data_IF_610162974818
#
_entry.id   IF_610162974818
#
_cell.length_a   1.000
_cell.length_b   1.000
_cell.length_c   1.000
_cell.angle_alpha   90.00
_cell.angle_beta   90.00
_cell.angle_gamma   90.00
#
_symmetry.space_group_name_H-M   'P 1'
#
loop_
_entity.id
_entity.type
_entity.pdbx_description
1 polymer ?
#
# COMPACT_ATOMS: atom_id res chain seq x y z
N UNK A 1 -12.71 1.83 -6.98
CA UNK A 1 -11.83 1.93 -8.27
C UNK A 1 -11.88 2.07 -9.32
N UNK A 2 -12.58 1.48 -9.83
CA UNK A 2 -12.66 1.94 -11.49
C UNK A 2 -12.89 3.05 -11.90
N UNK A 3 -13.35 3.83 -11.51
CA UNK A 3 -14.67 5.37 -11.53
C UNK A 3 -13.51 6.58 -11.06
N UNK A 4 -12.37 6.01 -10.25
CA UNK A 4 -11.29 6.87 -9.83
C UNK A 4 -10.07 6.97 -10.65
N UNK A 5 -10.60 5.90 -11.58
CA UNK A 5 -9.31 6.17 -12.98
C UNK A 5 -10.00 6.52 -14.25
N UNK A 6 -11.08 6.39 -14.00
CA UNK A 6 -12.02 7.07 -15.25
C UNK A 6 -12.06 8.74 -15.78
N UNK A 7 -11.31 8.83 -14.52
CA UNK A 7 -11.58 11.01 -14.36
C UNK A 7 -9.94 11.10 -14.62
N UNK A 8 -9.30 10.20 -14.83
CA UNK A 8 -8.27 11.05 -14.97
C UNK A 8 -7.42 10.42 -16.97
N UNK A 9 -7.64 12.23 -17.26
CA UNK A 9 -8.36 12.79 -18.39
C UNK A 9 -6.43 12.37 -18.51
N UNK A 10 -5.61 11.53 -19.33
CA UNK A 10 -4.40 11.55 -19.70
C UNK A 10 -3.80 10.16 -19.60
N UNK A 11 -3.23 9.81 -20.39
CA UNK A 11 -2.05 8.59 -20.47
C UNK A 11 -2.23 7.63 -19.21
N UNK A 12 -1.12 6.54 -19.56
CA UNK A 12 -1.35 5.26 -18.67
C UNK A 12 -0.84 5.71 -17.58
N UNK A 13 -1.32 5.19 -16.28
CA UNK A 13 -1.14 5.33 -15.02
C UNK A 13 0.46 4.97 -14.32
N UNK A 14 1.36 5.51 -13.85
CA UNK A 14 2.84 4.75 -13.62
C UNK A 14 2.57 4.70 -11.98
N UNK A 15 2.89 3.42 -11.63
CA UNK A 15 3.48 3.30 -10.42
C UNK A 15 4.58 3.03 -10.13
N UNK A 16 4.60 3.28 -8.88
CA UNK A 16 5.77 3.34 -8.02
C UNK A 16 5.31 2.80 -6.80
N UNK A 17 5.74 1.81 -6.38
CA UNK A 17 5.69 0.68 -4.99
C UNK A 17 7.09 0.58 -4.28
N UNK A 18 6.66 1.16 -2.63
CA UNK A 18 7.59 1.81 -1.71
C UNK A 18 7.33 0.46 -0.62
N UNK A 19 8.26 -0.11 -0.76
CA UNK A 19 7.90 -0.98 0.13
C UNK A 19 7.22 -2.36 -0.81
N UNK A 20 7.75 -3.31 -1.25
CA UNK A 20 7.68 -4.18 -1.94
C UNK A 20 7.22 -5.42 -1.12
N UNK A 21 8.15 -5.93 -0.50
CA UNK A 21 8.75 -7.17 0.37
C UNK A 21 8.74 -8.23 -0.57
N UNK A 22 8.29 -9.58 -0.35
CA UNK A 22 9.07 -10.74 -1.35
C UNK A 22 8.13 -11.56 -1.56
N UNK A 23 7.75 -12.22 -2.32
CA UNK A 23 6.80 -13.18 -3.01
C UNK A 23 5.61 -13.94 -2.11
N UNK A 24 4.79 -13.48 -1.87
CA UNK A 24 3.77 -14.26 -1.30
C UNK A 24 3.61 -13.24 0.42
N UNK A 25 4.34 -12.33 0.80
CA UNK A 25 4.44 -11.94 1.91
C UNK A 25 4.58 -10.21 1.30
N UNK A 26 3.81 -9.64 2.16
CA UNK A 26 3.88 -8.15 2.11
C UNK A 26 2.65 -7.59 0.80
N UNK A 27 1.95 -6.79 0.94
CA UNK A 27 0.54 -6.12 0.29
C UNK A 27 1.48 -4.70 -0.81
N UNK A 28 2.33 -4.49 -0.62
CA UNK A 28 3.56 -4.33 -2.25
C UNK A 28 3.95 -4.88 -2.73
N UNK A 29 3.87 -6.54 -2.94
CA UNK A 29 4.02 -7.35 -4.06
C UNK A 29 2.75 -8.05 -4.03
N UNK A 30 1.65 -7.99 -3.99
CA UNK A 30 0.37 -8.49 -4.10
C UNK A 30 0.37 -7.08 -5.17
N UNK A 31 0.27 -6.09 -4.58
CA UNK A 31 -0.20 -4.44 -5.58
C UNK A 31 0.88 -4.89 -6.60
N UNK A 32 1.69 -5.19 -6.55
CA UNK A 32 2.75 -4.96 -7.54
C UNK A 32 2.07 -6.11 -8.92
N UNK A 33 2.20 -7.75 -7.91
CA UNK A 33 1.06 -8.18 -9.14
C UNK A 33 0.23 -8.13 -9.80
N UNK A 34 -0.63 -7.48 -9.21
CA UNK A 34 -2.50 -6.85 -10.04
C UNK A 34 -1.42 -5.67 -10.88
N UNK A 35 -0.78 -5.27 -10.87
CA UNK A 35 -0.23 -4.30 -11.93
C UNK A 35 0.45 -5.39 -13.32
N UNK A 36 1.71 -5.99 -12.84
CA UNK A 36 2.09 -7.04 -13.74
C UNK A 36 1.34 -7.95 -14.33
N UNK A 37 0.11 -8.37 -13.58
CA UNK A 37 -0.85 -9.07 -14.66
C UNK A 37 -1.77 -8.15 -15.69
N UNK A 38 -1.79 -7.24 -15.31
CA UNK A 38 -2.86 -5.93 -16.68
C UNK A 38 -4.48 -5.94 -15.41
N UNK A 39 -4.20 -6.76 -14.28
CA UNK A 39 -5.76 -6.60 -13.41
C UNK A 39 -6.22 -4.79 -13.33
N UNK A 40 -5.13 -3.90 -13.47
CA UNK A 40 -6.04 -2.45 -13.08
C UNK A 40 -5.61 -1.68 -14.52
N UNK A 41 -6.23 -1.82 -15.34
CA UNK A 41 -6.65 -0.69 -16.45
C UNK A 41 -5.77 -0.14 -16.81
N UNK A 42 -5.15 0.58 -18.11
CA UNK A 42 -4.12 1.72 -17.92
C UNK A 42 -3.39 1.91 -16.69
N UNK A 43 -2.97 1.19 -16.01
CA UNK A 43 -1.75 1.32 -14.66
C UNK A 43 -0.95 0.32 -15.57
N UNK A 44 0.36 0.72 -15.26
CA UNK A 44 1.53 0.31 -15.15
C UNK A 44 2.70 0.28 -14.26
N UNK A 45 3.47 -1.17 -14.04
CA UNK A 45 4.54 -0.87 -12.86
C UNK A 45 5.54 -0.24 -13.40
N UNK A 46 5.90 0.90 -12.98
CA UNK A 46 7.22 1.33 -13.32
C UNK A 46 8.73 1.41 -12.54
N UNK A 47 8.35 1.67 -11.06
CA UNK A 47 9.22 1.22 -10.10
C UNK A 47 8.98 0.83 -9.17
N UNK A 48 9.71 0.06 -8.20
CA UNK A 48 10.34 -0.63 -6.97
C UNK A 48 10.93 0.16 -6.53
N UNK A 49 10.28 0.54 -5.25
CA UNK A 49 11.72 0.89 -3.77
C UNK A 49 11.37 -0.28 -2.80
N UNK A 50 12.65 -0.36 -2.78
CA UNK A 50 12.44 -1.68 -1.50
C UNK A 50 14.41 -1.37 -0.99
N UNK A 51 14.22 -0.69 0.47
CA UNK A 51 15.59 -0.29 0.87
C UNK A 51 16.02 -1.88 1.69
N UNK A 52 15.19 -2.91 2.31
CA UNK A 52 15.96 -3.36 3.19
C UNK A 52 16.22 -5.12 2.03
N UNK A 53 15.66 -5.09 1.01
CA UNK A 53 16.14 -5.96 0.34
C UNK A 53 17.15 -6.09 -0.75
N UNK A 54 17.25 -4.91 -0.95
CA UNK A 54 18.44 -4.06 -2.02
C UNK A 54 19.66 -3.86 -1.30
N UNK A 55 19.66 -3.63 0.31
CA UNK A 55 20.51 -3.08 1.30
C UNK A 55 20.79 -3.97 2.38
N UNK A 56 20.23 -3.99 3.76
CA UNK A 56 21.02 -4.75 4.54
C UNK A 56 20.20 -6.12 4.52
N UNK A 57 19.48 -6.33 3.78
CA UNK A 57 19.24 -7.79 3.92
C UNK A 57 19.44 -8.21 2.65
N UNK A 58 20.17 -7.62 1.51
CA UNK A 58 20.20 -8.61 0.42
C UNK A 58 20.89 -10.08 0.64
N UNK A 59 22.00 -10.49 0.95
CA UNK A 59 22.35 -11.36 1.34
C UNK A 59 21.52 -12.47 2.15
N UNK A 60 20.49 -12.24 2.57
CA UNK A 60 20.02 -13.19 3.66
C UNK A 60 18.68 -13.91 2.37
N UNK A 61 17.90 -14.93 2.86
CA UNK A 61 17.33 -15.92 2.36
C UNK A 61 16.30 -15.01 1.42
N UNK A 62 15.32 -14.04 2.38
CA UNK A 62 14.73 -13.64 1.43
C UNK A 62 15.08 -12.49 0.25
N UNK A 63 16.35 -11.63 1.18
CA UNK A 63 17.00 -10.94 -0.09
C UNK A 63 17.31 -11.52 -1.74
N UNK A 64 17.64 -13.33 -1.12
CA UNK A 64 18.30 -13.82 -2.62
C UNK A 64 17.13 -14.33 -3.66
N UNK A 65 15.80 -14.62 -3.07
CA UNK A 65 14.36 -14.56 -3.45
C UNK A 65 14.22 -13.53 -4.07
N UNK A 66 14.05 -12.47 -3.36
CA UNK A 66 13.78 -10.64 -3.77
C UNK A 66 14.96 -10.59 -5.18
N UNK A 67 15.93 -10.82 -4.99
CA UNK A 67 17.09 -10.30 -6.48
C UNK A 67 16.30 -11.25 -7.80
N UNK A 68 15.97 -12.62 -7.55
CA UNK A 68 15.73 -13.76 -8.60
C UNK A 68 14.24 -12.50 -9.18
N UNK A 69 13.42 -12.54 -8.12
CA UNK A 69 12.04 -11.41 -8.73
C UNK A 69 12.28 -10.61 -9.07
N UNK A 70 12.99 -9.68 -8.59
CA UNK A 70 13.57 -8.17 -9.58
C UNK A 70 14.14 -8.59 -10.98
N UNK A 71 14.56 -9.55 -11.16
CA UNK A 71 15.21 -9.58 -12.38
C UNK A 71 14.22 -10.14 -13.11
N UNK A 72 13.58 -10.73 -12.88
CA UNK A 72 11.98 -11.08 -13.80
C UNK A 72 11.38 -9.85 -14.57
N UNK A 73 11.08 -8.84 -12.89
CA UNK A 73 10.54 -7.44 -13.49
C UNK A 73 10.87 -6.55 -14.43
N UNK A 74 12.86 -6.45 -13.99
CA UNK A 74 13.18 -5.96 -14.68
C UNK A 74 13.14 -5.98 -16.31
N UNK A 75 13.39 -7.35 -16.21
CA UNK A 75 13.10 -8.03 -18.11
C UNK A 75 12.08 -7.11 -18.50
N UNK A 76 10.61 -7.10 -17.53
CA UNK A 76 8.99 -6.07 -17.94
C UNK A 76 9.68 -4.75 -18.07
N UNK A 77 10.82 -4.37 -17.51
CA UNK A 77 10.65 -2.54 -17.89
C UNK A 77 10.69 -2.00 -16.46
N UNK A 78 10.59 -2.78 -15.39
CA UNK A 78 10.70 -2.13 -14.30
C UNK A 78 11.98 -1.74 -13.30
N UNK A 79 11.43 -0.56 -13.12
CA UNK A 79 13.15 -0.36 -12.23
C UNK A 79 13.07 -0.27 -10.63
N UNK A 80 14.23 -0.93 -10.46
CA UNK A 80 14.34 -1.03 -9.06
C UNK A 80 15.48 -0.59 -7.82
N UNK A 81 15.04 0.54 -6.90
CA UNK A 81 15.62 1.57 -6.43
C UNK A 81 15.83 0.97 -4.88
N UNK A 82 17.14 1.06 -4.23
CA UNK A 82 17.55 0.78 -2.79
C UNK A 82 16.72 2.14 -2.02
N UNK A 83 16.32 3.06 -2.17
CA UNK A 83 15.68 4.58 -1.61
C UNK A 83 14.89 5.47 -2.79
N UNK A 84 14.05 6.29 -1.88
CA UNK A 84 13.39 6.97 -2.76
C UNK A 84 13.83 7.90 -3.33
N UNK A 85 15.29 8.40 -2.52
CA UNK A 85 16.03 9.79 -2.75
C UNK A 85 16.83 9.32 -3.77
N UNK A 86 16.77 8.09 -4.55
CA UNK A 86 17.63 8.05 -5.79
C UNK A 86 17.42 8.88 -6.73
N UNK A 87 16.67 9.83 -7.08
CA UNK A 87 16.71 11.05 -7.93
C UNK A 87 15.92 10.24 -9.53
N UNK A 88 16.08 9.20 -9.39
CA UNK A 88 15.47 8.17 -10.48
C UNK A 88 14.15 7.53 -10.94
N UNK A 89 13.12 8.55 -9.17
CA UNK A 89 12.11 7.29 -9.09
C UNK A 89 11.22 8.50 -10.64
N UNK A 90 10.18 7.97 -11.29
CA UNK A 90 9.39 8.24 -12.49
C UNK A 90 9.99 8.52 -13.33
N UNK A 91 11.42 8.03 -13.48
CA UNK A 91 12.73 8.75 -14.64
C UNK A 91 12.32 8.27 -16.05
N UNK A 92 11.61 7.14 -15.82
CA UNK A 92 11.04 6.26 -17.04
C UNK A 92 9.23 6.60 -17.37
N UNK A 93 8.43 7.15 -16.59
CA UNK A 93 7.53 7.05 -16.41
C UNK A 93 6.73 8.09 -17.86
N UNK A 94 5.71 7.58 -18.11
CA UNK A 94 5.12 7.92 -19.83
C UNK A 94 4.54 9.20 -19.31
N UNK A 95 3.43 9.67 -20.15
CA UNK A 95 2.84 10.85 -19.71
C UNK A 95 1.48 10.80 -19.41
N UNK A 96 1.34 10.86 -18.15
CA UNK A 96 -0.06 10.71 -16.99
C UNK A 96 0.78 10.71 -15.68
N UNK A 97 -0.63 9.94 -14.72
CA UNK A 97 -0.63 10.15 -13.13
C UNK A 97 0.80 9.31 -13.18
N UNK A 98 1.60 10.00 -11.59
CA UNK A 98 2.94 9.10 -11.07
C UNK A 98 2.13 8.80 -9.98
N UNK A 99 1.71 7.74 -9.80
CA UNK A 99 1.19 7.06 -8.05
C UNK A 99 2.21 6.01 -7.53
N UNK A 100 2.46 6.90 -6.02
CA UNK A 100 3.20 6.21 -5.11
C UNK A 100 2.70 5.17 -4.65
N UNK A 101 2.85 4.31 -4.35
CA UNK A 101 1.58 3.11 -3.67
C UNK A 101 3.05 3.12 -2.25
N UNK A 102 2.35 3.53 -1.28
CA UNK A 102 3.48 3.27 0.06
C UNK A 102 2.99 1.64 0.80
N UNK A 103 3.51 0.53 1.14
CA UNK A 103 3.33 -0.53 1.48
C UNK A 103 4.41 -0.77 2.50
N UNK A 104 5.07 -0.27 3.28
CA UNK A 104 6.39 -0.08 3.75
C UNK A 104 5.85 -0.63 5.48
N UNK A 105 6.92 -0.36 6.29
CA UNK A 105 6.36 -0.80 7.43
C UNK A 105 5.89 0.56 8.19
N UNK A 106 4.66 0.77 9.27
CA UNK A 106 4.49 2.15 9.32
C UNK A 106 5.28 2.97 10.30
N UNK A 107 6.27 2.45 10.84
CA UNK A 107 7.32 3.71 11.40
C UNK A 107 8.49 4.38 9.76
N UNK A 108 8.04 3.55 9.02
CA UNK A 108 8.66 4.37 7.84
C UNK A 108 7.78 5.14 7.04
N UNK A 109 6.74 4.58 6.86
CA UNK A 109 6.11 5.58 6.04
C UNK A 109 5.48 6.88 6.20
N UNK A 110 5.96 7.95 7.21
CA UNK A 110 5.99 9.09 7.09
C UNK A 110 7.30 10.30 6.18
N UNK A 111 8.26 9.07 6.27
CA UNK A 111 9.76 9.28 5.78
C UNK A 111 9.30 9.04 3.97
N UNK A 112 9.02 8.06 3.71
CA UNK A 112 8.78 7.67 2.28
C UNK A 112 7.62 8.34 1.84
N UNK A 113 6.30 9.27 2.21
CA UNK A 113 5.46 9.84 2.07
C UNK A 113 5.94 11.35 1.45
N UNK A 114 6.93 11.63 2.12
CA UNK A 114 7.69 13.03 1.87
C UNK A 114 8.77 13.06 0.75
N UNK A 115 9.24 11.87 0.45
CA UNK A 115 9.94 11.33 0.10
C UNK A 115 9.26 11.34 -1.79
N UNK A 116 7.92 10.59 -1.52
CA UNK A 116 7.47 10.18 -2.44
C UNK A 116 6.74 12.01 -3.47
N UNK A 117 6.44 12.33 -2.26
CA UNK A 117 6.06 14.04 -2.85
C UNK A 117 6.84 14.92 -3.50
N UNK A 118 8.49 15.01 -2.70
CA UNK A 118 9.52 15.23 -3.33
C UNK A 118 9.81 14.92 -4.89
N UNK A 119 9.53 13.39 -4.70
CA UNK A 119 9.88 12.71 -6.32
C UNK A 119 9.19 12.99 -7.29
N UNK A 120 8.14 13.81 -7.34
CA UNK A 120 7.25 14.30 -7.90
C UNK A 120 5.83 13.12 -8.00
N UNK A 121 5.29 12.41 -7.40
CA UNK A 121 4.38 11.83 -7.02
C UNK A 121 2.69 12.72 -7.10
N UNK A 122 2.18 12.68 -7.89
CA UNK A 122 0.60 12.93 -8.43
C UNK A 122 -0.42 12.84 -7.59
N UNK A 123 -0.21 11.26 -6.98
CA UNK A 123 -0.96 10.76 -5.91
C UNK A 123 -0.59 9.93 -5.41
N UNK A 124 -0.60 9.49 -4.18
CA UNK A 124 -0.18 8.73 -3.23
C UNK A 124 -1.68 7.95 -2.55
N UNK A 125 -1.37 6.57 -2.68
CA UNK A 125 -1.98 5.24 -2.24
C UNK A 125 -1.45 5.32 -1.08
N UNK A 126 -1.66 5.05 0.21
CA UNK A 126 -1.02 5.07 1.78
C UNK A 126 -1.78 3.38 1.90
N UNK A 127 -1.01 2.41 2.49
CA UNK A 127 -1.20 1.04 2.69
C UNK A 127 -1.59 1.59 4.48
N UNK A 128 -2.67 1.02 5.36
CA UNK A 128 -3.01 1.22 6.42
C UNK A 128 -2.14 0.80 7.36
N UNK A 129 -1.61 0.95 8.48
CA UNK A 129 -2.14 2.08 8.87
C UNK A 129 -2.11 3.39 8.76
N UNK A 130 -1.15 3.47 8.13
CA UNK A 130 -0.75 4.97 7.57
C UNK A 130 0.98 5.14 8.48
N UNK A 131 0.66 6.52 9.26
CA UNK A 131 1.90 5.70 10.54
C UNK A 131 1.76 5.53 11.54
N UNK A 132 2.70 5.49 12.41
CA UNK A 132 2.87 5.36 14.10
C UNK A 132 1.94 5.88 15.18
N UNK A 133 1.40 7.42 14.52
CA UNK A 133 0.33 8.25 15.58
C UNK A 133 -0.31 9.15 14.91
N UNK A 134 -1.38 9.40 15.22
CA UNK A 134 -2.39 10.44 14.61
C UNK A 134 -2.15 12.01 14.57
N UNK A 135 -1.03 12.08 15.50
CA UNK A 135 -0.38 13.03 14.90
C UNK A 135 0.63 13.76 13.45
N UNK A 136 0.85 12.17 13.43
CA UNK A 136 2.36 12.08 12.12
C UNK A 136 1.15 11.98 10.86
N UNK A 137 0.13 11.21 10.92
CA UNK A 137 -1.12 11.16 9.98
C UNK A 137 -1.71 12.48 9.53
N UNK A 138 -2.08 13.72 10.91
CA UNK A 138 -2.04 14.90 10.62
C UNK A 138 -1.05 16.09 9.45
N UNK A 139 -0.21 15.15 10.17
CA UNK A 139 1.24 16.32 9.85
C UNK A 139 0.95 15.58 7.97
N UNK A 140 0.89 14.48 7.94
CA UNK A 140 0.82 13.71 6.76
C UNK A 140 -0.12 14.68 5.65
N UNK A 141 -1.46 14.90 6.61
CA UNK A 141 -2.49 15.20 5.64
C UNK A 141 -2.37 16.83 5.18
N UNK A 142 -1.70 17.49 6.22
CA UNK A 142 -1.69 18.75 5.56
C UNK A 142 -0.81 18.92 4.87
N UNK A 143 0.77 18.22 5.06
CA UNK A 143 1.63 18.25 4.05
C UNK A 143 1.29 17.64 1.98
N UNK A 144 0.01 16.71 2.23
CA UNK A 144 -0.16 16.68 0.87
C UNK A 144 -1.39 18.02 0.49
N UNK A 145 -2.02 18.67 1.28
CA UNK A 145 -2.72 19.50 0.90
C UNK A 145 -2.32 20.63 0.37
N UNK A 146 -0.93 21.14 1.45
CA UNK A 146 -0.10 22.07 0.67
C UNK A 146 0.51 21.66 -0.78
N UNK A 147 0.96 20.46 -0.82
CA UNK A 147 1.29 19.74 -2.14
C UNK A 147 0.52 19.79 -3.42
N UNK A 148 -0.84 19.96 -2.99
CA UNK A 148 -1.69 19.53 -3.83
C UNK A 148 -1.87 18.51 -4.58
N UNK A 149 -1.23 17.07 -3.28
CA UNK A 149 -1.24 15.48 -4.00
C UNK A 149 -2.39 14.82 -3.06
N UNK A 150 -3.13 14.28 -3.89
CA UNK A 150 -4.26 13.32 -3.05
C UNK A 150 -3.70 12.07 -2.47
N UNK A 151 -4.39 11.79 -1.12
CA UNK A 151 -3.87 10.53 -0.62
C UNK A 151 -5.21 10.14 -0.60
N UNK A 152 -5.08 8.54 -1.00
CA UNK A 152 -6.11 7.42 -0.94
C UNK A 152 -5.46 6.60 -0.07
N UNK A 153 -5.98 6.11 1.40
CA UNK A 153 -5.69 5.11 2.51
C UNK A 153 -6.52 3.76 1.65
N UNK A 154 -5.56 2.59 2.24
CA UNK A 154 -5.65 1.31 2.01
C UNK A 154 -7.26 0.45 3.05
N UNK A 155 -7.97 1.31 3.26
CA UNK A 155 -9.58 1.23 3.79
C UNK A 155 -10.09 0.39 3.11
N UNK A 156 -9.49 -0.99 2.72
CA UNK A 156 -10.64 -1.76 1.54
C UNK A 156 -12.09 -1.66 1.58
N UNK A 157 -12.17 -1.58 3.33
CA UNK A 157 -13.87 -2.26 3.53
C UNK A 157 -14.62 -0.69 3.18
N UNK A 158 -14.67 -0.01 3.40
CA UNK A 158 -14.99 1.16 2.45
C UNK A 158 -15.68 1.49 1.49
N UNK A 159 -14.84 0.51 0.77
CA UNK A 159 -14.84 0.24 -0.76
C UNK A 159 -15.78 -1.25 -1.09
N UNK A 160 -16.00 -2.06 0.22
CA UNK A 160 -16.42 -3.68 0.07
C UNK A 160 -17.95 -3.60 -0.15
N UNK A 161 -18.30 -3.95 -1.98
CA UNK A 161 -19.88 -4.35 -1.63
C UNK A 161 -20.44 -5.30 -0.42
N UNK A 162 -19.76 -6.36 -0.34
CA UNK A 162 -20.36 -7.00 0.98
C UNK A 162 -20.50 -6.57 2.33
N UNK A 163 -19.89 -5.14 2.76
CA UNK A 163 -19.62 -4.68 3.68
C UNK A 163 -20.99 -3.55 3.52
N UNK A 164 -21.24 -3.00 2.36
CA UNK A 164 -21.99 -2.19 1.94
C UNK A 164 -23.72 -2.59 2.00
N UNK A 165 -23.50 -4.37 1.67
CA UNK A 165 -24.43 -4.93 2.03
C UNK A 165 -25.00 -5.06 3.18
N UNK A 166 -24.11 -5.22 4.02
CA UNK A 166 -24.37 -5.95 5.49
C UNK A 166 -24.80 -4.59 6.08
N UNK A 167 -24.00 -3.28 6.21
CA UNK A 167 -24.92 -1.85 6.47
C UNK A 167 -26.51 -1.51 6.53
N UNK A 168 -26.44 -2.12 4.37
CA UNK A 168 -27.68 -1.83 4.19
C UNK A 168 -28.77 -2.55 4.89
N UNK A 169 -28.17 -3.91 5.16
CA UNK A 169 -28.90 -5.25 5.80
C UNK A 169 -29.36 -4.15 7.41
N UNK A 170 -28.19 -4.55 8.31
CA UNK A 170 -28.58 -3.60 9.59
C UNK A 170 -29.59 -2.62 9.50
N UNK A 171 -29.27 -1.72 8.52
CA UNK A 171 -30.28 -0.15 9.01
C UNK A 171 -31.55 -0.32 8.45
N UNK A 172 -31.67 -1.82 7.27
CA UNK A 172 -32.93 -1.95 7.12
C UNK A 172 -33.87 -2.64 8.02
N UNK A 173 -33.02 -3.08 8.98
CA UNK A 173 -33.44 -4.12 10.39
C UNK A 173 -33.82 -3.28 11.46
N UNK A 174 -32.91 -2.04 11.77
CA UNK A 174 -33.20 -1.15 12.45
C UNK A 174 -34.37 -0.17 12.66
N UNK A 175 -35.48 -0.51 13.11
CA UNK A 175 -36.82 -0.18 13.27
C UNK A 175 -36.04 0.49 14.70
N UNK A 176 -35.44 1.43 14.73
CA UNK A 176 -35.16 2.49 15.62
C UNK A 176 -34.59 1.81 17.02
N UNK A 177 -33.63 0.68 17.07
CA UNK A 177 -32.84 0.63 18.56
C UNK A 177 -31.53 -0.27 17.68
N UNK A 178 -30.79 0.09 18.78
CA UNK A 178 -29.19 -0.55 18.16
C UNK A 178 -29.21 -1.76 18.20
N UNK A 179 -28.68 -2.23 16.30
CA UNK A 179 -28.18 -3.54 16.02
C UNK A 179 -26.57 -3.76 16.37
N UNK A 180 -26.60 -5.22 17.44
CA UNK A 180 -25.51 -5.21 17.79
C UNK A 180 -24.84 -6.30 16.72
N UNK A 181 -23.92 -5.71 16.49
CA UNK A 181 -22.50 -6.40 15.42
C UNK A 181 -21.88 -7.10 15.84
N UNK A 182 -21.63 -8.27 15.90
CA UNK A 182 -20.33 -9.05 15.88
C UNK A 182 -19.51 -9.34 14.71
N UNK A 183 -18.04 -9.07 14.89
CA UNK A 183 -17.37 -9.14 13.66
C UNK A 183 -16.49 -10.12 14.51
N UNK A 184 -16.21 -11.04 13.47
CA UNK A 184 -15.47 -11.81 13.54
C UNK A 184 -14.35 -12.52 12.92
N UNK A 185 -13.21 -11.90 13.05
CA UNK A 185 -11.96 -12.19 12.07
C UNK A 185 -11.08 -13.44 12.12
N UNK A 186 -11.49 -14.55 11.40
CA UNK A 186 -10.15 -15.93 11.56
C UNK A 186 -9.49 -15.62 10.59
N UNK A 187 -8.33 -15.92 11.74
CA UNK A 187 -6.88 -16.09 11.24
C UNK A 187 -6.28 -17.22 11.40
N UNK A 188 -5.71 -17.92 11.18
CA UNK A 188 -5.52 -19.38 11.30
C UNK A 188 -3.83 -18.94 11.84
N UNK A 189 -3.55 -18.62 12.81
CA UNK A 189 -2.46 -18.36 13.45
C UNK A 189 -2.04 -19.55 14.66
N UNK A 190 -1.15 -20.53 14.09
CA UNK A 190 -0.15 -21.55 15.07
C UNK A 190 0.23 -20.72 16.03
N UNK A 191 0.56 -21.56 17.38
CA UNK A 191 1.50 -20.90 18.42
C UNK A 191 2.76 -20.71 17.96
N UNK A 192 3.40 -21.43 17.06
CA UNK A 192 4.73 -21.18 16.10
C UNK A 192 4.85 -20.07 15.72
N UNK A 193 3.96 -19.20 14.66
CA UNK A 193 3.96 -18.40 14.16
C UNK A 193 3.24 -17.62 14.97
N UNK A 194 2.81 -17.05 16.34
CA UNK A 194 2.21 -15.81 16.75
C UNK A 194 3.70 -15.22 17.55
N UNK A 195 4.59 -15.80 17.94
CA UNK A 195 5.54 -14.43 17.95
C UNK A 195 6.30 -13.66 16.90
N UNK A 196 6.60 -14.74 15.66
CA UNK A 196 6.67 -13.96 13.83
C UNK A 196 5.44 -13.03 13.98
N UNK A 197 4.54 -13.45 14.18
CA UNK A 197 3.13 -12.37 13.94
C UNK A 197 3.01 -10.88 15.10
N UNK A 198 3.83 -11.16 16.37
CA UNK A 198 3.86 -9.72 17.33
C UNK A 198 5.06 -9.20 16.69
N UNK A 199 6.49 -9.76 16.06
CA UNK A 199 7.46 -9.20 16.06
C UNK A 199 7.16 -8.57 15.16
N UNK A 200 6.31 -8.46 13.82
CA UNK A 200 6.04 -8.13 12.39
C UNK A 200 4.94 -7.11 12.67
N UNK A 201 4.41 -7.54 13.67
CA UNK A 201 3.56 -6.09 14.22
C UNK A 201 3.69 -5.41 15.21
N UNK A 202 4.62 -4.64 14.91
CA UNK A 202 5.34 -4.05 16.08
C UNK A 202 4.71 -2.83 16.76
N UNK A 203 3.87 -2.56 16.11
CA UNK A 203 2.72 -1.50 16.98
C UNK A 203 1.79 -2.05 17.58
N UNK A 204 1.63 -3.40 17.39
CA UNK A 204 0.56 -4.11 17.99
C UNK A 204 -0.37 -4.70 17.27
N UNK A 205 -0.63 -5.88 17.20
CA UNK A 205 -2.24 -7.02 16.63
C UNK A 205 -3.35 -5.48 16.34
N UNK A 206 -3.78 -5.19 17.53
CA UNK A 206 -5.37 -4.22 17.45
C UNK A 206 -5.16 -3.07 16.15
N UNK A 207 -4.17 -2.52 16.57
CA UNK A 207 -3.95 -1.51 15.44
C UNK A 207 -3.71 -1.97 14.32
N UNK A 208 -2.98 -2.90 13.97
CA UNK A 208 -2.49 -3.65 12.51
C UNK A 208 -3.87 -4.41 11.76
N UNK A 209 -4.17 -5.36 12.60
CA UNK A 209 -5.32 -5.84 12.04
C UNK A 209 -7.30 -5.28 12.39
N UNK A 210 -7.50 -4.82 13.43
CA UNK A 210 -8.50 -4.07 13.60
C UNK A 210 -8.67 -3.00 13.09
N UNK A 211 -7.72 -2.01 12.57
CA UNK A 211 -8.10 -1.04 12.15
C UNK A 211 -8.96 -0.72 10.68
N UNK A 212 -9.50 -1.77 10.54
CA UNK A 212 -10.06 -2.29 9.29
C UNK A 212 -11.77 -2.40 9.99
N UNK A 213 -11.96 -2.12 10.91
CA UNK A 213 -13.00 -2.72 11.90
C UNK A 213 -13.91 -1.23 12.83
N UNK A 214 -12.51 -0.16 12.64
CA UNK A 214 -12.93 1.17 13.39
C UNK A 214 -13.22 1.93 12.48
#
# INVERSE_FOLDING_TARGET
>A
MGEMISSLTGGEANYAIIGCGVEGRGMGWYHALQLLNGEIPRARLSDVVEPFFLGAGKDLPPGKAFAEMAAKWKAKGVQFHASVDSGSLFSKATAGPKIALIAGRTCDNPGFFRQAIKAGATHILLEKPGAPTVGELEAMAREAKAAKVPVYMGFIKNISGYVEGALAAANGAAGAEAVETKLVSRNDYTEATLQECFERNAEGMLKNMAIHEI
#
